data_IF_885059321311
#
_entry.id   IF_885059321311
#
_cell.length_a   1.000
_cell.length_b   1.000
_cell.length_c   1.000
_cell.angle_alpha   90.00
_cell.angle_beta   90.00
_cell.angle_gamma   90.00
#
_symmetry.space_group_name_H-M   'P 1'
#
loop_
_entity.id
_entity.type
_entity.pdbx_description
1 polymer ?
#
# COMPACT_ATOMS: atom_id res chain seq x y z
N UNK A 1 -14.49 11.15 9.14
CA UNK A 1 -13.71 10.10 9.43
C UNK A 1 -11.94 10.83 9.43
N UNK A 2 -11.39 10.13 10.11
CA UNK A 2 -10.21 10.37 11.44
C UNK A 2 -9.01 10.46 10.42
N UNK A 3 -8.76 9.83 9.16
CA UNK A 3 -7.23 9.78 8.82
C UNK A 3 -7.46 10.34 7.17
N UNK A 4 -6.81 10.67 6.82
CA UNK A 4 -6.44 11.26 5.28
C UNK A 4 -5.71 9.99 5.26
N UNK A 5 -5.79 9.50 3.41
CA UNK A 5 -4.87 8.76 3.27
C UNK A 5 -4.06 9.26 1.75
N UNK A 6 -2.74 9.89 2.17
CA UNK A 6 -1.42 10.23 0.95
C UNK A 6 -0.75 9.24 0.17
N UNK A 7 -0.66 9.20 -0.91
CA UNK A 7 0.20 8.14 -1.84
C UNK A 7 1.45 8.77 -2.00
N UNK A 8 2.57 8.30 -1.56
CA UNK A 8 3.92 8.31 -1.58
C UNK A 8 4.35 8.76 -3.01
N UNK A 9 5.35 9.28 -3.77
CA UNK A 9 5.76 9.45 -4.88
C UNK A 9 6.05 8.37 -5.52
N UNK A 10 6.92 7.10 -4.78
CA UNK A 10 7.33 5.72 -4.77
C UNK A 10 5.80 5.07 -5.09
N UNK A 11 5.32 4.81 -4.09
CA UNK A 11 3.57 4.08 -4.48
C UNK A 11 3.14 5.11 -5.37
N UNK A 12 3.16 6.07 -6.25
CA UNK A 12 2.44 5.97 -7.28
C UNK A 12 3.04 5.84 -8.10
N UNK A 13 4.12 5.67 -8.54
CA UNK A 13 4.74 5.35 -9.72
C UNK A 13 4.86 3.62 -9.35
N UNK A 14 4.74 2.97 -8.09
CA UNK A 14 4.00 1.28 -8.29
C UNK A 14 2.76 1.07 -8.65
N UNK A 15 1.63 2.09 -8.51
CA UNK A 15 0.40 2.15 -8.81
C UNK A 15 0.73 2.50 -10.41
N UNK A 16 1.45 3.13 -11.08
CA UNK A 16 1.20 3.28 -12.46
C UNK A 16 1.91 1.71 -12.94
N UNK A 17 2.46 1.60 -12.46
CA UNK A 17 3.32 0.32 -13.24
C UNK A 17 2.62 -0.86 -12.83
N UNK A 18 1.65 -1.09 -11.99
CA UNK A 18 0.53 -2.07 -12.02
C UNK A 18 -0.69 -1.82 -12.89
N UNK A 19 -0.84 -0.58 -13.19
CA UNK A 19 -2.19 -0.54 -13.80
C UNK A 19 -1.54 -0.89 -15.56
N UNK A 20 -0.33 -0.56 -15.82
CA UNK A 20 0.12 -0.71 -17.48
C UNK A 20 0.42 -2.08 -17.45
N UNK A 21 0.85 -2.76 -16.43
CA UNK A 21 0.95 -4.38 -16.38
C UNK A 21 -0.43 -5.08 -16.57
N UNK A 22 -1.64 -4.65 -16.01
CA UNK A 22 -3.04 -5.16 -16.24
C UNK A 22 -3.28 -4.95 -17.57
N UNK A 23 -2.99 -3.14 -18.26
CA UNK A 23 -3.80 -3.10 -19.37
C UNK A 23 -2.89 -4.04 -20.75
N UNK A 24 -1.75 -4.18 -20.88
CA UNK A 24 -1.23 -4.97 -21.61
C UNK A 24 -1.56 -6.51 -21.19
N UNK A 25 -1.72 -7.23 -20.14
CA UNK A 25 -1.71 -8.50 -20.19
C UNK A 25 -3.11 -9.06 -20.29
N UNK A 26 -3.74 -8.21 -19.97
CA UNK A 26 -5.70 -8.45 -19.97
C UNK A 26 -6.50 -6.88 -20.41
N UNK A 27 -7.14 -7.15 -20.71
CA UNK A 27 -8.61 -5.97 -21.18
C UNK A 27 -10.36 -6.07 -20.35
N UNK A 28 -9.79 -7.25 -19.91
CA UNK A 28 -10.90 -7.71 -19.57
C UNK A 28 -11.67 -6.79 -17.83
N UNK A 29 -12.86 -6.77 -18.32
CA UNK A 29 -13.70 -6.09 -16.87
C UNK A 29 -13.09 -6.15 -15.44
N UNK A 30 -12.90 -7.82 -15.56
CA UNK A 30 -12.30 -8.41 -14.31
C UNK A 30 -10.90 -7.83 -13.95
N UNK A 31 -10.55 -7.37 -15.04
CA UNK A 31 -8.62 -6.80 -14.65
C UNK A 31 -9.17 -5.11 -14.09
N UNK A 32 -9.85 -4.50 -14.55
CA UNK A 32 -10.95 -3.16 -14.27
C UNK A 32 -11.23 -3.03 -12.99
N UNK A 33 -11.79 -4.37 -12.61
CA UNK A 33 -12.60 -4.46 -11.22
C UNK A 33 -11.05 -4.82 -9.93
N UNK A 34 -10.40 -5.39 -10.37
CA UNK A 34 -9.16 -6.16 -9.97
C UNK A 34 -8.77 -4.30 -9.42
N UNK A 35 -7.91 -3.56 -10.15
CA UNK A 35 -7.71 -2.61 -9.86
C UNK A 35 -8.29 -1.63 -8.96
N UNK A 36 -9.64 -1.42 -9.51
CA UNK A 36 -10.16 -0.76 -8.61
C UNK A 36 -10.49 -1.02 -7.36
N UNK A 37 -10.84 -2.69 -7.31
CA UNK A 37 -11.00 -2.98 -6.07
C UNK A 37 -8.73 -2.72 -4.96
N UNK A 38 -8.25 -2.46 -5.26
CA UNK A 38 -6.84 -2.27 -4.78
C UNK A 38 -7.16 -0.41 -4.44
N UNK A 39 -7.66 -0.09 -5.47
CA UNK A 39 -7.19 1.95 -4.81
C UNK A 39 -8.83 1.71 -3.45
N UNK A 40 -9.62 1.09 -4.05
CA UNK A 40 -10.75 1.40 -2.93
C UNK A 40 -10.00 0.37 -1.31
N UNK A 41 -9.17 -0.19 -1.38
CA UNK A 41 -8.75 -0.99 -0.21
C UNK A 41 -7.54 -0.11 0.20
N UNK A 42 -6.85 0.86 -0.58
CA UNK A 42 -5.88 1.63 -0.14
C UNK A 42 -6.83 2.82 0.20
N UNK A 43 -7.65 3.71 -0.04
CA UNK A 43 -8.50 4.36 0.36
C UNK A 43 -9.53 4.23 1.73
N UNK A 44 -9.96 2.11 2.09
CA UNK A 44 -9.92 1.98 2.88
C UNK A 44 -8.97 2.34 4.30
N UNK A 45 -8.05 2.60 3.82
CA UNK A 45 -7.04 3.06 5.42
C UNK A 45 -7.42 4.49 6.04
N UNK A 46 -7.95 5.03 5.37
CA UNK A 46 -8.55 6.48 6.09
C UNK A 46 -9.89 5.67 7.75
N UNK A 47 -9.96 4.56 7.42
CA UNK A 47 -10.80 4.13 8.20
C UNK A 47 -9.96 3.03 9.78
N UNK A 48 -9.93 3.49 10.82
CA UNK A 48 -8.90 2.44 11.81
C UNK A 48 -7.76 1.69 11.06
N UNK A 49 -6.87 2.70 10.58
CA UNK A 49 -5.70 1.53 9.74
C UNK A 49 -4.76 1.00 10.52
N UNK A 50 -4.46 1.18 11.83
CA UNK A 50 -4.47 0.07 13.05
C UNK A 50 -4.57 -1.34 13.34
N UNK A 51 -5.86 -1.14 12.48
CA UNK A 51 -6.28 -2.60 12.26
C UNK A 51 -5.64 -3.47 11.39
N UNK A 52 -4.50 -2.72 11.04
CA UNK A 52 -3.79 -3.91 9.67
C UNK A 52 -2.49 -3.93 10.47
N UNK A 53 -1.64 -5.60 10.35
CA UNK A 53 -0.56 -5.75 11.44
C UNK A 53 0.80 -4.83 11.23
N UNK A 54 1.32 -4.80 11.98
CA UNK A 54 2.66 -4.33 11.48
C UNK A 54 3.39 -5.12 10.48
N UNK A 55 4.50 -4.43 9.87
CA UNK A 55 5.27 -5.33 9.17
C UNK A 55 6.54 -5.84 9.46
N UNK A 56 7.04 -6.89 8.86
CA UNK A 56 8.04 -8.17 9.75
C UNK A 56 9.33 -6.82 9.52
N UNK A 57 9.19 -6.23 8.73
CA UNK A 57 10.40 -5.49 8.12
C UNK A 57 10.70 -4.03 9.04
N UNK A 58 9.86 -3.49 9.86
CA UNK A 58 9.76 -2.63 10.24
C UNK A 58 10.88 -2.59 11.55
N UNK A 59 11.22 -3.77 11.89
CA UNK A 59 12.44 -3.74 13.06
C UNK A 59 13.87 -3.57 12.32
N UNK A 60 13.81 -4.20 10.90
CA UNK A 60 14.88 -3.27 10.60
C UNK A 60 15.30 -2.17 10.09
N UNK A 61 13.92 -1.21 9.46
CA UNK A 61 13.66 -0.18 9.55
C UNK A 61 13.50 1.01 10.42
N UNK A 62 13.70 0.04 11.54
CA UNK A 62 13.55 1.14 12.68
C UNK A 62 12.00 2.02 13.08
N UNK A 63 11.35 2.08 11.84
CA UNK A 63 10.34 2.47 11.99
C UNK A 63 8.81 1.81 11.92
N UNK A 64 7.95 1.97 12.45
CA UNK A 64 6.55 1.47 12.17
C UNK A 64 6.13 1.25 10.64
N UNK A 65 5.97 0.50 10.06
CA UNK A 65 6.23 0.41 8.62
C UNK A 65 4.43 -0.63 9.01
N UNK A 66 3.38 -0.62 8.29
CA UNK A 66 2.39 -1.62 8.14
C UNK A 66 1.97 -1.72 7.13
N UNK A 67 0.91 -3.74 7.21
CA UNK A 67 1.03 -4.06 5.81
C UNK A 67 -0.05 -4.25 5.96
N UNK A 68 -1.10 -3.67 4.40
CA UNK A 68 -2.55 -4.38 4.24
C UNK A 68 -2.00 -5.22 2.50
N UNK A 69 -2.84 -6.23 2.93
CA UNK A 69 -3.21 -7.23 1.65
C UNK A 69 -4.22 -6.82 0.79
N UNK A 70 -4.00 -7.17 -0.47
CA UNK A 70 -4.98 -6.91 -1.55
C UNK A 70 -4.67 -7.79 -2.53
N UNK A 71 -5.88 -8.79 -2.48
CA UNK A 71 -6.04 -10.08 -4.12
C UNK A 71 -5.79 -11.14 -2.80
N UNK A 72 -5.40 -12.09 -3.95
CA UNK A 72 -5.26 -13.72 -3.40
C UNK A 72 -4.25 -14.34 -4.18
N UNK A 73 -3.63 -15.38 -3.43
CA UNK A 73 -2.79 -16.62 -3.71
C UNK A 73 -1.53 -15.33 -4.62
N UNK A 74 -1.71 -15.99 -5.50
CA UNK A 74 -0.52 -15.41 -6.73
C UNK A 74 -0.48 -13.75 -7.15
N UNK A 75 -1.33 -13.59 -7.20
CA UNK A 75 -2.53 -12.15 -7.31
C UNK A 75 -2.25 -11.20 -6.23
N UNK A 76 -1.57 -11.32 -4.99
CA UNK A 76 -1.98 -11.05 -3.64
C UNK A 76 -0.79 -9.72 -4.31
N UNK A 77 -0.83 -8.27 -3.48
CA UNK A 77 -0.11 -7.56 -3.87
C UNK A 77 0.22 -6.85 -2.22
N UNK A 78 1.38 -6.06 -1.82
CA UNK A 78 1.38 -5.59 -0.47
C UNK A 78 1.51 -4.13 -0.29
N UNK A 79 0.46 -4.22 0.11
CA UNK A 79 -0.10 -1.96 0.38
C UNK A 79 1.12 -1.90 1.78
N UNK A 80 2.32 -1.16 1.81
CA UNK A 80 3.19 -0.83 2.67
C UNK A 80 2.61 0.67 3.16
N UNK A 81 2.53 0.52 4.51
CA UNK A 81 2.14 2.32 4.89
C UNK A 81 2.27 2.57 6.15
N UNK A 82 2.64 3.61 6.87
CA UNK A 82 2.78 4.20 7.83
C UNK A 82 1.66 5.04 8.46
N UNK A 83 1.86 5.25 9.75
CA UNK A 83 0.37 6.17 9.97
C UNK A 83 1.32 7.48 11.07
N UNK A 84 0.83 8.54 10.57
CA UNK A 84 1.18 9.92 11.66
C UNK A 84 0.51 10.53 12.41
N UNK A 85 -0.11 10.03 13.32
CA UNK A 85 -0.91 10.53 14.14
C UNK A 85 -0.75 11.97 15.11
N UNK A 86 -2.19 12.69 14.75
CA UNK A 86 -2.33 13.89 15.43
C UNK A 86 -3.28 13.63 16.59
N UNK A 87 -3.92 12.58 16.79
CA UNK A 87 -3.96 12.33 18.07
C UNK A 87 -4.79 10.36 17.77
N UNK A 88 -5.26 9.82 18.82
CA UNK A 88 -4.64 8.90 18.62
C UNK A 88 -6.24 8.33 17.94
N UNK A 89 -7.18 9.14 17.13
CA UNK A 89 -8.16 9.06 16.28
C UNK A 89 -7.86 9.61 14.98
N UNK A 90 -7.16 10.45 14.98
CA UNK A 90 -6.87 11.51 13.89
C UNK A 90 -5.49 11.36 13.28
N UNK A 91 -5.11 11.70 12.28
CA UNK A 91 -3.78 11.64 11.53
C UNK A 91 -3.89 11.17 9.92
N UNK A 92 -2.78 11.13 9.33
CA UNK A 92 -2.03 10.77 7.92
C UNK A 92 -1.65 9.42 7.97
N UNK A 93 -2.57 8.70 7.39
CA UNK A 93 -2.24 7.59 6.40
C UNK A 93 -1.18 7.68 5.23
N UNK A 94 0.02 7.02 5.27
CA UNK A 94 1.28 7.81 4.18
C UNK A 94 1.63 5.73 3.26
N UNK A 95 0.88 5.80 2.01
CA UNK A 95 1.24 4.76 1.26
C UNK A 95 2.79 5.15 0.87
N UNK A 96 3.32 3.76 1.29
CA UNK A 96 5.08 4.12 0.92
C UNK A 96 5.16 3.05 -0.04
N UNK A 97 4.37 2.16 -0.45
CA UNK A 97 5.13 1.19 -1.67
C UNK A 97 3.65 0.29 -2.11
N UNK A 98 3.86 -0.09 -3.20
CA UNK A 98 2.66 -1.22 -3.60
C UNK A 98 3.33 -2.48 -4.61
N UNK A 99 3.62 -3.43 -3.89
CA UNK A 99 4.57 -4.54 -4.28
C UNK A 99 3.90 -6.19 -4.36
N UNK A 100 4.01 -6.51 -5.40
CA UNK A 100 3.80 -7.89 -5.49
C UNK A 100 4.49 -8.52 -4.20
N UNK A 101 3.27 -9.74 -3.67
CA UNK A 101 3.99 -10.41 -2.92
C UNK A 101 5.18 -11.24 -3.02
N UNK A 102 5.65 -11.57 -4.42
CA UNK A 102 7.00 -12.91 -4.78
C UNK A 102 8.02 -11.88 -5.11
N UNK A 103 7.97 -10.51 -5.02
CA UNK A 103 8.89 -9.39 -5.04
C UNK A 103 9.23 -9.40 -3.59
N UNK A 104 10.84 -9.56 -3.75
CA UNK A 104 11.82 -9.17 -2.47
C UNK A 104 10.95 -7.79 -1.57
N UNK A 105 11.17 -8.56 -0.37
CA UNK A 105 10.17 -6.45 0.03
C UNK A 105 11.53 -5.39 -0.07
N UNK A 106 11.22 -4.09 -0.28
CA UNK A 106 11.92 -3.05 -0.29
C UNK A 106 12.74 -2.97 0.97
N UNK A 107 13.88 -2.67 0.13
CA UNK A 107 15.27 -2.34 1.45
C UNK A 107 14.94 -0.79 1.80
N UNK A 108 16.22 -0.77 3.05
CA UNK A 108 15.55 0.18 3.86
C UNK A 108 15.60 1.75 2.84
N UNK A 109 16.46 1.53 2.06
CA UNK A 109 16.62 3.24 1.09
C UNK A 109 15.78 3.28 0.48
N UNK A 110 14.91 2.55 0.26
CA UNK A 110 13.28 2.72 -0.53
C UNK A 110 12.17 2.85 0.00
N UNK A 111 12.61 3.37 1.55
CA UNK A 111 11.68 3.46 2.37
C UNK A 111 11.69 5.08 2.83
N UNK A 112 12.79 5.36 2.45
CA UNK A 112 13.13 7.12 2.52
C UNK A 112 12.56 7.89 2.21
N UNK A 113 11.93 8.81 2.87
CA UNK A 113 11.26 10.01 1.49
C UNK A 113 11.81 10.86 1.63
N UNK A 114 11.73 11.28 0.23
CA UNK A 114 12.83 12.64 -0.34
C UNK A 114 11.17 13.89 -0.61
#
# INVERSE_FOLDING_TARGET
>A
MAFRVEIAPQAFDDLDSIADYIKERSRSALAERWFSGLIDDIDSLKNMPARCPVAAESEELGREVRLLLHGRKTRTYKIYFSIDYETPSRGTVRVLHVRHWARKPPGKDEFQEH
#
